data_IF_424565741549
#
_entry.id   IF_424565741549
#
_cell.length_a   1.000
_cell.length_b   1.000
_cell.length_c   1.000
_cell.angle_alpha   90.00
_cell.angle_beta   90.00
_cell.angle_gamma   90.00
#
_symmetry.space_group_name_H-M   'P 1'
#
loop_
_entity.id
_entity.type
_entity.pdbx_description
1 polymer ?
#
# COMPACT_ATOMS: atom_id res chain seq x y z
N UNK A 1 -8.21 -16.41 -10.40
CA UNK A 1 -6.59 -17.47 -9.78
C UNK A 1 -6.23 -16.03 -8.95
N UNK A 2 -6.06 -15.98 -7.91
CA UNK A 2 -5.94 -15.46 -6.63
C UNK A 2 -4.69 -15.37 -6.60
N UNK A 3 -3.64 -15.21 -7.42
CA UNK A 3 -2.39 -14.93 -7.11
C UNK A 3 -2.21 -13.73 -5.56
N UNK A 4 -1.72 -13.92 -4.73
CA UNK A 4 -1.40 -13.44 -3.64
C UNK A 4 -0.29 -12.43 -4.59
N UNK A 5 -0.68 -11.01 -4.33
CA UNK A 5 0.31 -10.13 -5.03
C UNK A 5 1.29 -10.20 -4.30
N UNK A 6 2.95 -9.99 -4.69
CA UNK A 6 4.16 -9.92 -4.01
C UNK A 6 4.32 -8.70 -3.50
N UNK A 7 3.89 -8.69 -1.77
CA UNK A 7 4.36 -7.35 -1.40
C UNK A 7 5.21 -5.98 -1.86
N UNK A 8 6.36 -6.58 -2.38
CA UNK A 8 7.26 -5.37 -2.98
C UNK A 8 6.71 -5.05 -4.25
N UNK A 9 6.08 -5.90 -5.63
CA UNK A 9 5.31 -5.06 -5.98
C UNK A 9 3.87 -4.34 -5.82
N UNK A 10 3.10 -4.72 -5.04
CA UNK A 10 2.30 -3.88 -3.67
C UNK A 10 2.14 -2.52 -4.06
N UNK A 11 3.99 -2.64 -3.16
CA UNK A 11 4.39 -0.92 -3.05
C UNK A 11 4.99 -0.59 -3.97
N UNK A 12 5.46 -1.49 -4.94
CA UNK A 12 6.07 -0.64 -6.26
C UNK A 12 7.61 -0.40 -5.68
N UNK A 13 8.58 -1.74 -5.03
CA UNK A 13 9.59 -1.33 -4.49
C UNK A 13 10.33 -2.93 -4.45
N UNK A 14 11.94 -2.51 -5.46
CA UNK A 14 12.61 -3.78 -5.74
C UNK A 14 12.88 -4.65 -4.56
N UNK A 15 12.72 -5.94 -5.01
CA UNK A 15 13.04 -7.22 -3.69
C UNK A 15 14.03 -6.65 -2.91
N UNK A 16 14.98 -5.61 -3.35
CA UNK A 16 16.60 -5.22 -2.81
C UNK A 16 16.11 -3.86 -2.06
N UNK A 17 15.02 -3.50 -1.81
CA UNK A 17 14.79 -2.35 -1.32
C UNK A 17 14.98 -2.26 0.38
N UNK A 18 15.45 -1.52 0.36
CA UNK A 18 15.81 -1.31 2.24
C UNK A 18 14.84 -1.01 3.25
N UNK A 19 14.80 -0.95 3.93
CA UNK A 19 13.63 -0.84 5.20
C UNK A 19 12.79 0.51 4.86
N UNK A 20 13.43 1.77 4.81
CA UNK A 20 13.88 3.28 4.48
C UNK A 20 13.29 3.44 3.12
N UNK A 21 13.34 2.42 2.30
CA UNK A 21 12.86 2.61 0.81
C UNK A 21 11.31 2.21 0.80
N UNK A 22 11.28 1.31 1.69
CA UNK A 22 9.63 0.21 1.77
C UNK A 22 9.12 1.30 2.22
N UNK A 23 9.26 1.83 3.58
CA UNK A 23 8.58 3.07 4.64
C UNK A 23 8.08 4.24 3.61
N UNK A 24 9.14 4.38 2.88
CA UNK A 24 8.89 5.61 1.92
C UNK A 24 7.65 5.73 1.06
N UNK A 25 7.85 4.77 0.58
CA UNK A 25 7.03 4.14 -0.41
C UNK A 25 5.17 3.92 -0.01
N UNK A 26 5.20 3.22 0.96
CA UNK A 26 4.36 2.80 2.11
C UNK A 26 3.01 4.12 2.19
N UNK A 27 4.30 5.07 3.03
CA UNK A 27 3.89 6.39 3.06
C UNK A 27 3.05 7.08 1.94
N UNK A 28 3.81 7.13 0.66
CA UNK A 28 3.20 7.61 -0.47
C UNK A 28 2.06 6.70 -0.84
N UNK A 29 2.22 5.86 -0.95
CA UNK A 29 0.77 4.64 -1.16
C UNK A 29 -0.67 5.13 -0.36
N UNK A 30 0.12 5.29 1.03
CA UNK A 30 -1.07 5.41 1.57
C UNK A 30 -2.02 7.17 1.85
N UNK A 31 -0.97 7.57 1.36
CA UNK A 31 -0.88 9.37 0.84
C UNK A 31 -2.05 9.32 -0.39
N UNK A 32 -1.97 8.25 -1.09
CA UNK A 32 -2.67 8.23 -2.41
C UNK A 32 -3.68 7.32 -2.78
N UNK A 33 -3.87 6.46 -1.95
CA UNK A 33 -4.91 6.04 -1.30
C UNK A 33 -5.69 6.11 -0.53
N UNK A 34 -5.34 7.20 0.44
CA UNK A 34 -6.52 7.89 1.33
C UNK A 34 -7.76 7.97 1.06
N UNK A 35 -8.96 7.26 1.29
CA UNK A 35 -10.76 7.78 1.00
C UNK A 35 -11.03 8.88 1.11
N UNK A 36 -10.18 9.69 2.52
CA UNK A 36 -9.93 11.66 2.88
C UNK A 36 -9.67 12.26 1.49
N UNK A 37 -8.89 11.97 1.17
CA UNK A 37 -7.68 12.60 -0.07
C UNK A 37 -9.09 12.28 -1.10
N UNK A 38 -9.56 11.20 -1.51
CA UNK A 38 -10.22 10.94 -3.05
C UNK A 38 -11.44 11.68 -2.70
N UNK A 39 -12.29 11.79 -1.26
CA UNK A 39 -13.16 12.45 -1.04
C UNK A 39 -13.08 13.71 -1.21
N UNK A 40 -11.94 14.29 -0.84
CA UNK A 40 -11.67 15.71 -0.91
C UNK A 40 -11.26 16.02 -2.86
N UNK A 41 -11.26 15.07 -3.46
CA UNK A 41 -10.92 14.97 -5.17
C UNK A 41 -12.16 15.30 -5.55
N UNK A 42 -13.11 14.71 -5.75
CA UNK A 42 -14.35 14.35 -5.65
C UNK A 42 -14.70 13.29 -6.03
N UNK A 43 -14.18 12.68 -5.42
CA UNK A 43 -14.39 11.00 -5.84
C UNK A 43 -15.56 10.36 -4.95
N UNK A 44 -16.59 9.50 -5.63
CA UNK A 44 -17.62 9.16 -4.99
C UNK A 44 -17.44 8.36 -4.00
N UNK A 45 -18.43 7.95 -2.88
CA UNK A 45 -18.11 7.05 -1.55
C UNK A 45 -17.82 5.50 -2.03
N UNK A 46 -18.55 5.29 -3.16
CA UNK A 46 -18.63 3.93 -3.74
C UNK A 46 -17.49 3.72 -4.18
N UNK A 47 -16.19 4.68 -4.67
CA UNK A 47 -15.49 4.02 -5.41
C UNK A 47 -14.09 4.44 -4.18
N UNK A 48 -14.49 5.50 -3.37
CA UNK A 48 -13.64 5.35 -2.07
C UNK A 48 -13.86 3.70 -0.98
N UNK A 49 -14.68 2.90 -1.16
CA UNK A 49 -13.88 1.64 -0.79
C UNK A 49 -13.31 0.74 -1.46
N UNK A 50 -13.51 0.98 -3.01
CA UNK A 50 -11.77 0.62 -3.40
C UNK A 50 -10.78 0.82 -2.78
N UNK A 51 -10.61 2.09 -3.06
CA UNK A 51 -9.11 2.58 -1.87
C UNK A 51 -8.93 2.21 -0.89
N UNK A 52 -9.81 1.87 0.41
CA UNK A 52 -9.95 1.69 1.82
C UNK A 52 -9.82 -0.13 1.19
N UNK A 53 -10.11 -0.93 0.58
CA UNK A 53 -9.52 -2.06 0.20
C UNK A 53 -8.15 -2.05 -0.13
N UNK A 54 -7.60 -1.07 -0.93
CA UNK A 54 -6.46 -1.03 -1.44
C UNK A 54 -5.56 -1.07 -0.33
N UNK A 55 -5.67 0.10 0.64
CA UNK A 55 -5.47 0.67 1.61
C UNK A 55 -4.87 -0.58 2.78
N UNK A 56 -5.77 -1.55 2.34
CA UNK A 56 -5.60 -2.97 3.57
C UNK A 56 -4.59 -3.75 2.96
N UNK A 57 -4.59 -3.68 1.92
CA UNK A 57 -3.43 -4.44 1.19
C UNK A 57 -1.98 -3.92 1.73
N UNK A 58 -1.68 -2.53 0.91
CA UNK A 58 -0.91 -2.12 1.03
C UNK A 58 -0.29 -2.41 2.78
N UNK A 59 -1.22 -1.89 3.81
CA UNK A 59 -0.90 -2.00 4.76
C UNK A 59 -0.14 -3.29 5.47
N UNK A 60 -1.26 -4.55 5.09
CA UNK A 60 -0.57 -6.17 5.12
C UNK A 60 0.56 -5.99 4.70
N UNK A 61 1.15 -5.58 3.18
CA UNK A 61 2.23 -6.16 2.72
C UNK A 61 3.19 -4.85 3.36
N UNK A 62 3.25 -3.58 3.65
CA UNK A 62 3.97 -3.12 4.76
C UNK A 62 4.20 -4.21 5.79
N UNK A 63 4.07 -4.75 6.73
CA UNK A 63 3.51 -5.35 7.78
C UNK A 63 4.67 -6.40 7.66
N UNK A 64 3.97 -6.87 6.20
CA UNK A 64 4.90 -8.40 6.23
C UNK A 64 6.34 -8.17 6.06
N UNK A 65 6.74 -7.42 4.65
CA UNK A 65 8.09 -6.58 4.67
C UNK A 65 8.84 -6.42 5.67
N UNK A 66 7.91 -5.49 6.76
CA UNK A 66 8.70 -5.10 8.23
C UNK A 66 9.29 -6.09 8.42
N UNK A 67 8.92 -7.27 8.88
CA UNK A 67 9.27 -8.51 8.98
C UNK A 67 10.07 -8.95 8.99
N UNK A 68 10.20 -9.49 7.37
CA UNK A 68 11.52 -10.11 6.57
C UNK A 68 12.60 -9.10 6.16
N UNK A 69 12.15 -8.13 6.53
CA UNK A 69 13.55 -7.42 6.31
C UNK A 69 14.58 -7.16 7.70
N UNK A 70 13.48 -7.21 9.07
CA UNK A 70 14.04 -7.19 10.24
C UNK A 70 14.55 -8.19 10.67
N UNK A 71 13.94 -9.62 10.55
CA UNK A 71 14.63 -10.94 10.74
C UNK A 71 16.13 -11.01 9.95
#
# INVERSE_FOLDING_TARGET
EGAVRDPFDLLGVPHDASLDQIRAAWKQAVKDNHPDVMIARGIPPEAAVLAERRLIAINAAWEELRHRVTA
#
